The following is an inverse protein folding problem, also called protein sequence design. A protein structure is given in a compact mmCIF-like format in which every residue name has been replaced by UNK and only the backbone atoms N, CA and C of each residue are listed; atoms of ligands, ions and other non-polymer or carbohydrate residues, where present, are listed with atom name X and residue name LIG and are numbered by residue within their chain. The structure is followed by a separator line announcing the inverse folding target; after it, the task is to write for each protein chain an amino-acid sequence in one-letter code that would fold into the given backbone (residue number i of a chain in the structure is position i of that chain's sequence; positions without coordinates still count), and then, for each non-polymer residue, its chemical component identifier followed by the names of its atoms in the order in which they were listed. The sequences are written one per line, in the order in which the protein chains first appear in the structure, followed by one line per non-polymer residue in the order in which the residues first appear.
data_IF_221673854095
#
_entry.id   IF_221673854095
#
_cell.length_a   1.000
_cell.length_b   1.000
_cell.length_c   1.000
_cell.angle_alpha   90.00
_cell.angle_beta   90.00
_cell.angle_gamma   90.00
#
_symmetry.space_group_name_H-M   'P 1'
#
loop_
_entity.id
_entity.type
_entity.pdbx_description
1 polymer ?
#
# COMPACT_ATOMS: atom_id res chain seq x y z
N UNK A 1 10.56 21.61 13.09
CA UNK A 1 9.79 21.09 12.32
C UNK A 1 8.52 22.00 11.26
N UNK A 2 9.11 22.91 10.61
CA UNK A 2 7.43 24.02 10.49
C UNK A 2 6.66 23.70 9.37
N UNK A 3 7.04 22.77 8.33
CA UNK A 3 5.93 22.35 7.53
C UNK A 3 6.41 21.26 7.14
N UNK A 4 5.25 20.45 6.06
CA UNK A 4 5.63 19.21 5.68
C UNK A 4 6.29 18.97 4.32
N UNK A 5 7.56 18.03 4.22
CA UNK A 5 8.28 18.65 3.00
C UNK A 5 7.82 16.74 2.47
N UNK A 6 8.11 16.71 1.18
CA UNK A 6 8.21 15.55 0.19
C UNK A 6 8.62 13.92 1.28
N UNK A 7 10.12 14.62 1.34
CA UNK A 7 10.81 13.40 2.16
C UNK A 7 10.16 12.91 3.52
N UNK A 8 9.42 13.61 4.34
CA UNK A 8 8.31 13.10 5.26
C UNK A 8 7.67 11.65 4.66
N UNK A 9 7.12 11.93 3.34
CA UNK A 9 6.45 10.45 2.88
C UNK A 9 7.16 9.29 2.58
N UNK A 10 8.67 9.43 2.17
CA UNK A 10 9.40 8.77 1.38
C UNK A 10 10.04 7.51 2.09
N UNK A 11 9.58 7.13 3.29
CA UNK A 11 10.07 5.80 4.23
C UNK A 11 11.60 6.40 4.84
N UNK A 12 11.57 6.99 4.63
CA UNK A 12 13.21 7.51 5.07
C UNK A 12 13.35 8.14 6.62
N UNK A 13 14.38 8.93 6.92
CA UNK A 13 14.78 9.49 8.42
C UNK A 13 13.73 10.13 8.46
N UNK A 14 13.48 11.13 7.70
CA UNK A 14 12.80 12.36 7.63
C UNK A 14 10.83 11.67 8.23
N UNK A 15 10.86 10.67 7.83
CA UNK A 15 9.06 9.75 7.93
C UNK A 15 9.34 9.59 9.37
N UNK A 16 10.58 8.67 9.68
CA UNK A 16 10.93 8.03 10.46
C UNK A 16 10.77 8.95 12.03
N UNK A 17 11.20 10.31 12.03
CA UNK A 17 11.43 11.10 13.24
C UNK A 17 10.19 11.91 12.92
N UNK A 18 9.38 12.36 11.66
CA UNK A 18 7.69 12.37 12.25
C UNK A 18 6.93 11.74 12.68
N UNK A 19 7.44 10.23 12.20
CA UNK A 19 5.92 9.16 13.16
C UNK A 19 6.55 9.19 14.75
N UNK A 20 7.48 8.97 14.66
CA UNK A 20 8.35 9.03 16.30
C UNK A 20 7.90 9.87 16.99
N UNK A 21 8.34 11.20 16.65
CA UNK A 21 8.39 12.26 17.85
C UNK A 21 7.08 13.46 17.60
N UNK A 22 5.99 13.48 16.47
CA UNK A 22 5.22 14.34 16.37
C UNK A 22 4.01 13.16 16.50
N UNK A 23 3.65 12.13 15.39
CA UNK A 23 2.62 11.09 15.42
C UNK A 23 1.90 10.05 16.40
N UNK A 24 3.06 9.18 16.77
CA UNK A 24 3.14 8.64 17.79
C UNK A 24 2.98 9.43 19.00
N UNK A 25 3.66 10.12 19.53
CA UNK A 25 3.80 10.91 20.99
C UNK A 25 2.33 11.47 20.81
N UNK A 26 1.66 12.00 19.79
CA UNK A 26 0.76 12.79 20.33
C UNK A 26 -0.61 11.93 19.71
N UNK A 27 -0.42 10.92 19.35
CA UNK A 27 -1.53 9.65 19.33
C UNK A 27 -1.39 9.13 20.84
N UNK A 28 -0.69 9.15 21.83
CA UNK A 28 -0.43 8.48 22.70
C UNK A 28 0.03 6.76 22.45
N UNK A 29 0.35 6.60 21.31
CA UNK A 29 0.99 5.06 20.52
C UNK A 29 2.43 5.49 20.69
N UNK A 30 3.07 5.19 21.86
CA UNK A 30 4.16 4.92 22.48
C UNK A 30 4.49 3.73 22.43
N UNK A 31 3.85 2.37 22.72
CA UNK A 31 4.03 1.14 22.96
C UNK A 31 3.39 0.64 21.74
N UNK A 32 3.19 1.62 20.73
CA UNK A 32 2.82 0.66 19.47
C UNK A 32 4.26 0.39 19.00
N UNK A 33 4.29 -1.69 17.97
CA UNK A 33 5.42 -1.53 17.59
C UNK A 33 5.18 -1.06 16.08
N UNK A 34 6.45 -0.53 15.55
CA UNK A 34 6.12 0.00 14.10
C UNK A 34 6.67 -1.13 13.18
N UNK A 35 5.63 -1.84 12.20
CA UNK A 35 6.15 -2.64 11.48
C UNK A 35 4.83 -2.85 10.55
N UNK A 36 4.98 -3.36 9.79
CA UNK A 36 3.98 -3.50 8.00
C UNK A 36 2.48 -3.32 8.78
N UNK A 37 2.05 -4.34 9.35
CA UNK A 37 0.55 -4.33 10.39
C UNK A 37 1.02 -4.44 11.80
N UNK A 38 -0.15 -3.76 12.33
CA UNK A 38 -0.21 -4.14 13.89
C UNK A 38 -0.73 -5.39 14.63
N UNK A 39 -0.48 -6.07 15.06
CA UNK A 39 -0.88 -7.44 15.81
C UNK A 39 -1.95 -7.19 16.65
N UNK A 40 -3.03 -8.13 16.26
CA UNK A 40 -3.95 -7.66 17.47
C UNK A 40 -4.40 -9.02 18.00
N UNK A 41 -5.03 -9.29 19.07
CA UNK A 41 -5.39 -10.54 19.82
C UNK A 41 -7.04 -10.35 20.00
N UNK A 42 -8.13 -10.74 19.83
CA UNK A 42 -9.57 -10.73 19.86
C UNK A 42 -9.86 -11.60 20.68
N UNK A 43 -10.28 -12.27 21.74
CA UNK A 43 -10.81 -13.81 22.49
C UNK A 43 -9.97 -14.47 22.01
N UNK A 44 -8.93 -14.52 21.76
CA UNK A 44 -8.15 -15.57 21.69
C UNK A 44 -7.49 -15.44 19.75
N UNK A 45 -8.31 -15.27 19.30
CA UNK A 45 -7.80 -15.00 17.62
C UNK A 45 -7.20 -13.62 17.32
N UNK A 46 -5.81 -14.43 16.76
CA UNK A 46 -4.72 -13.67 16.14
C UNK A 46 -5.25 -12.57 15.29
N UNK A 47 -4.98 -11.80 14.96
CA UNK A 47 -5.37 -10.61 13.83
C UNK A 47 -3.81 -9.65 13.23
N UNK A 48 -3.86 -9.90 12.11
CA UNK A 48 -3.01 -8.49 11.54
C UNK A 48 -4.10 -7.37 11.69
N UNK A 49 -3.36 -6.32 11.42
CA UNK A 49 -3.78 -5.25 10.64
C UNK A 49 -3.36 -3.85 10.23
N UNK A 50 -3.80 -3.25 9.14
CA UNK A 50 -3.11 -2.63 8.44
C UNK A 50 -3.62 -1.09 7.56
N UNK A 51 -3.19 -0.83 7.39
CA UNK A 51 -3.84 0.28 6.25
C UNK A 51 -2.63 1.42 5.33
N UNK A 52 -2.78 1.12 4.06
CA UNK A 52 -1.99 2.20 3.37
C UNK A 52 -2.73 3.26 1.91
N UNK A 53 -2.16 4.17 2.03
CA UNK A 53 -2.38 5.06 0.88
C UNK A 53 -1.93 5.34 -0.54
N UNK A 54 -2.50 5.50 -1.51
CA UNK A 54 -1.91 5.44 -2.80
C UNK A 54 -2.13 6.50 -3.72
N UNK A 55 -0.87 6.86 -4.11
CA UNK A 55 -1.24 8.27 -4.61
C UNK A 55 -0.12 8.09 -6.11
N UNK A 56 -0.21 7.77 -6.82
CA UNK A 56 0.80 7.67 -8.31
C UNK A 56 0.49 8.46 -9.75
N UNK A 57 0.92 8.76 -10.45
CA UNK A 57 1.02 9.48 -11.49
C UNK A 57 2.36 8.68 -12.77
N UNK A 58 1.41 8.45 -13.67
CA UNK A 58 0.05 7.86 -14.44
C UNK A 58 -0.53 6.88 -13.29
N UNK A 59 -1.75 7.23 -13.52
CA UNK A 59 -2.66 5.41 -12.78
C UNK A 59 -2.65 4.61 -12.89
N UNK A 60 -2.31 4.74 -14.42
CA UNK A 60 -2.25 3.19 -15.04
C UNK A 60 -0.54 3.46 -15.65
N UNK A 61 0.06 2.00 -15.91
CA UNK A 61 1.62 1.77 -15.67
C UNK A 61 1.91 0.40 -16.58
N UNK A 62 2.64 0.05 -17.18
CA UNK A 62 3.33 -1.32 -17.27
C UNK A 62 2.90 -2.42 -16.19
N UNK A 63 2.36 -3.14 -16.64
CA UNK A 63 1.96 -3.64 -15.33
C UNK A 63 1.29 -3.87 -14.14
N UNK A 64 -0.08 -2.92 -14.37
CA UNK A 64 -0.77 -2.55 -14.00
C UNK A 64 -1.35 -0.82 -13.25
N UNK A 65 -2.08 -0.56 -12.18
CA UNK A 65 -2.56 -0.07 -12.05
C UNK A 65 -2.86 0.72 -10.40
N UNK A 66 -3.40 2.06 -10.13
CA UNK A 66 -3.33 2.27 -8.64
C UNK A 66 -4.28 1.46 -8.34
N UNK A 67 -5.20 0.90 -8.97
CA UNK A 67 -6.17 -0.24 -8.41
C UNK A 67 -5.91 -0.94 -8.12
N UNK A 68 -4.78 -2.03 -9.05
CA UNK A 68 -4.29 -3.22 -8.40
C UNK A 68 -2.90 -2.77 -7.28
N UNK A 69 -2.40 -2.11 -7.58
CA UNK A 69 -1.28 -1.85 -6.68
C UNK A 69 -1.98 -1.47 -5.20
N UNK A 70 -2.61 -0.61 -4.88
CA UNK A 70 -3.75 -0.60 -4.10
C UNK A 70 -4.34 -2.02 -3.01
N UNK A 71 -4.56 -2.92 -3.93
CA UNK A 71 -4.86 -3.58 -3.10
C UNK A 71 -3.74 -4.95 -3.35
N UNK A 72 -2.83 -5.01 -3.69
CA UNK A 72 -1.30 -5.38 -3.73
C UNK A 72 -0.41 -5.38 -2.24
N UNK A 73 -0.46 -3.88 -2.41
CA UNK A 73 0.13 -3.03 -1.29
C UNK A 73 0.03 -3.54 0.34
N UNK A 74 -1.48 -3.58 0.47
CA UNK A 74 -2.19 -3.76 1.49
C UNK A 74 -2.09 -5.79 1.86
N UNK A 75 -2.22 -6.02 0.92
CA UNK A 75 -1.98 -7.34 0.96
C UNK A 75 -0.49 -8.04 1.26
N UNK A 76 0.14 -7.27 0.64
CA UNK A 76 1.96 -7.76 1.11
C UNK A 76 2.18 -6.98 2.61
N UNK A 77 1.50 -5.86 3.01
CA UNK A 77 1.79 -5.88 4.33
C UNK A 77 1.40 -6.82 5.75
N UNK A 78 0.30 -7.71 5.29
CA UNK A 78 -0.66 -8.49 5.86
C UNK A 78 -0.15 -9.60 5.76
N UNK A 79 0.48 -10.48 5.00
CA UNK A 79 1.96 -11.46 4.28
C UNK A 79 3.12 -11.56 4.61
N UNK A 80 3.25 -10.50 4.76
CA UNK A 80 4.72 -10.31 5.63
C UNK A 80 4.93 -10.37 6.81
N UNK A 81 3.63 -10.01 7.43
CA UNK A 81 3.49 -10.53 8.76
C UNK A 81 3.14 -11.89 9.41
N UNK A 82 2.86 -12.61 8.02
CA UNK A 82 2.75 -14.08 8.35
C UNK A 82 0.93 -14.19 8.44
N UNK A 83 0.26 -13.33 8.27
CA UNK A 83 -0.91 -13.73 8.10
C UNK A 83 -1.83 -13.72 6.62
N UNK A 84 -2.62 -14.63 6.77
CA UNK A 84 -3.54 -15.19 5.56
C UNK A 84 -4.05 -13.72 5.39
N UNK A 85 -4.46 -12.79 4.18
CA UNK A 85 -5.21 -11.55 4.16
C UNK A 85 -6.70 -12.51 4.33
N UNK A 86 -7.19 -11.52 4.40
CA UNK A 86 -9.21 -12.01 4.21
C UNK A 86 -9.73 -10.72 3.86
N UNK A 87 -9.18 -9.93 4.01
CA UNK A 87 -10.83 -8.37 3.82
C UNK A 87 -10.28 -7.50 3.92
N UNK A 88 -10.41 -6.21 2.83
CA UNK A 88 -10.19 -4.94 2.70
C UNK A 88 -11.32 -4.30 2.34
N UNK A 89 -10.92 -3.02 3.12
CA UNK A 89 -11.69 -1.74 3.28
C UNK A 89 -11.43 -1.19 1.39
N UNK A 90 -11.95 -0.06 0.75
CA UNK A 90 -11.73 0.72 0.07
C UNK A 90 -12.07 2.27 -0.16
N UNK A 91 -10.98 3.12 0.24
CA UNK A 91 -11.84 4.54 0.72
C UNK A 91 -11.57 5.28 -1.21
N UNK A 92 -12.10 5.55 -1.30
CA UNK A 92 -11.70 6.46 -2.42
C UNK A 92 -11.55 8.28 -2.25
N UNK A 93 -10.83 9.09 -3.04
CA UNK A 93 -11.02 10.53 -2.95
C UNK A 93 -10.67 10.58 -4.68
N UNK A 94 -11.96 11.26 -5.23
CA UNK A 94 -11.66 11.55 -6.45
C UNK A 94 -12.02 12.94 -6.82
N UNK A 95 -11.32 13.64 -7.77
CA UNK A 95 -11.45 14.61 -8.38
C UNK A 95 -12.49 14.97 -8.96
N UNK A 96 -13.00 16.18 -9.08
CA UNK A 96 -13.97 16.44 -9.70
C UNK A 96 -13.60 16.74 -11.77
N UNK A 97 -14.26 15.83 -12.24
CA UNK A 97 -13.95 15.65 -14.10
C UNK A 97 -12.96 14.93 -13.61
N UNK A 98 -12.79 14.00 -13.01
CA UNK A 98 -12.05 12.37 -13.03
C UNK A 98 -12.93 11.58 -14.27
N UNK A 99 -13.24 10.94 -14.95
CA UNK A 99 -13.71 10.17 -16.35
C UNK A 99 -13.90 8.95 -15.68
N UNK A 100 -15.46 8.33 -15.29
CA UNK A 100 -15.58 7.53 -15.01
C UNK A 100 -15.40 6.25 -15.95
N UNK A 101 -15.06 6.17 -17.26
CA UNK A 101 -14.48 5.04 -17.74
C UNK A 101 -13.01 4.58 -17.36
N UNK A 102 -12.32 5.95 -16.82
CA UNK A 102 -11.27 5.49 -15.94
C UNK A 102 -11.07 4.96 -14.80
N UNK A 103 -12.47 5.25 -14.08
CA UNK A 103 -12.64 5.13 -12.58
C UNK A 103 -13.20 3.51 -12.88
N UNK A 104 -14.00 2.76 -13.67
CA UNK A 104 -14.44 1.64 -13.97
C UNK A 104 -12.48 0.89 -14.38
N UNK A 105 -11.99 1.21 -15.26
CA UNK A 105 -10.82 0.53 -15.01
C UNK A 105 -10.49 0.13 -13.85
N UNK A 106 -9.82 1.20 -13.03
CA UNK A 106 -9.07 1.04 -11.78
C UNK A 106 -9.89 0.25 -10.93
N UNK A 107 -11.17 0.22 -10.92
CA UNK A 107 -12.27 -0.61 -10.09
C UNK A 107 -11.66 -2.32 -10.80
N UNK A 108 -11.89 -2.28 -11.74
CA UNK A 108 -11.59 -4.20 -12.57
C UNK A 108 -10.29 -4.21 -12.21
N UNK A 109 -9.20 -3.28 -11.97
CA UNK A 109 -8.02 -4.11 -11.65
C UNK A 109 -7.75 -4.50 -10.39
N UNK A 110 -8.66 -3.16 -9.40
CA UNK A 110 -8.58 -4.33 -8.48
C UNK A 110 -9.95 -4.98 -7.98
N UNK A 111 -10.56 -5.55 -8.39
CA UNK A 111 -11.20 -6.70 -8.27
C UNK A 111 -10.05 -7.67 -8.77
N UNK A 112 -9.35 -8.04 -10.00
CA UNK A 112 -8.80 -8.77 -10.30
C UNK A 112 -7.22 -9.36 -9.44
N UNK A 113 -7.02 -8.07 -8.63
CA UNK A 113 -5.84 -8.65 -7.72
C UNK A 113 -6.91 -8.94 -6.55
N UNK A 114 -7.92 -8.70 -6.14
CA UNK A 114 -8.46 -8.97 -4.82
C UNK A 114 -8.51 -10.36 -5.03
N UNK A 115 -9.17 -10.91 -6.71
CA UNK A 115 -9.51 -12.19 -6.72
C UNK A 115 -8.30 -13.38 -6.49
N UNK A 116 -7.24 -12.93 -7.15
CA UNK A 116 -6.17 -13.28 -7.17
C UNK A 116 -5.18 -13.38 -6.24
N UNK A 117 -5.40 -12.60 -5.02
CA UNK A 117 -5.11 -12.38 -3.31
C UNK A 117 -5.83 -13.28 -2.87
N UNK A 118 -7.08 -14.06 -3.23
CA UNK A 118 -8.18 -14.42 -2.50
C UNK A 118 -8.92 -13.72 -1.24
N UNK A 119 -9.07 -12.01 -1.61
CA UNK A 119 -9.59 -11.45 -0.60
C UNK A 119 -10.37 -10.83 -1.00
N UNK A 120 -11.26 -10.20 -0.17
CA UNK A 120 -12.74 -9.48 -0.69
C UNK A 120 -12.75 -8.06 -0.01
N UNK A 121 -13.01 -7.46 -0.86
CA UNK A 121 -13.69 -6.29 -0.57
C UNK A 121 -14.95 -6.02 -0.11
N UNK A 122 -14.89 -5.76 1.38
CA UNK A 122 -16.54 -5.65 1.95
C UNK A 122 -16.73 -4.69 2.33
N UNK A 123 -16.61 -2.96 2.33
CA UNK A 123 -16.68 -1.84 2.91
C UNK A 123 -15.98 -1.12 2.11
N UNK A 124 -16.39 -0.01 1.61
CA UNK A 124 -15.48 1.43 1.62
C UNK A 124 -16.15 2.67 1.45
N UNK A 125 -15.64 3.92 1.46
CA UNK A 125 -16.25 5.11 1.21
C UNK A 125 -15.95 6.09 0.15
N UNK A 126 -16.19 6.91 -0.27
CA UNK A 126 -15.98 8.24 -1.25
C UNK A 126 -16.37 9.62 -1.25
N UNK A 127 -14.94 10.02 -1.52
CA UNK A 127 -15.36 11.28 -1.29
C UNK A 127 -14.57 11.89 -2.93
N UNK A 128 -15.37 13.17 -3.08
CA UNK A 128 -14.83 14.23 -4.44
C UNK A 128 -14.71 15.40 -3.92
N UNK A 129 -13.30 15.69 -4.61
CA UNK A 129 -12.76 17.08 -4.15
C UNK A 129 -13.20 17.51 -5.49
N UNK A 130 -12.95 19.04 -5.58
CA UNK A 130 -12.76 20.56 -6.15
C UNK A 130 -11.95 19.92 -7.20
N UNK A 131 -12.06 20.48 -8.53
CA UNK A 131 -10.85 20.53 -9.58
C UNK A 131 -9.79 20.91 -9.01
N UNK A 132 -8.45 20.42 -9.14
CA UNK A 132 -7.15 21.20 -8.75
C UNK A 132 -6.87 20.95 -7.53
N UNK A 133 -7.75 20.01 -6.53
CA UNK A 133 -7.95 19.70 -5.15
C UNK A 133 -7.05 18.12 -4.94
N UNK A 134 -7.09 17.70 -5.90
CA UNK A 134 -6.86 16.15 -5.98
C UNK A 134 -5.35 16.12 -7.14
N UNK A 135 -5.27 14.64 -7.04
CA UNK A 135 -4.37 14.35 -8.89
C UNK A 135 -5.34 13.36 -9.00
N UNK A 136 -6.17 13.46 -9.50
CA UNK A 136 -7.56 12.84 -10.39
C UNK A 136 -8.27 11.50 -9.16
N UNK A 137 -7.31 10.83 -8.64
CA UNK A 137 -7.63 9.76 -7.78
C UNK A 137 -6.84 9.24 -6.87
N UNK A 138 -6.90 9.34 -5.58
CA UNK A 138 -6.11 8.93 -3.94
C UNK A 138 -6.79 7.89 -3.54
N UNK A 139 -6.46 6.62 -3.49
CA UNK A 139 -6.87 5.47 -2.83
C UNK A 139 -6.43 4.90 -1.37
N UNK A 140 -7.16 5.00 -0.28
CA UNK A 140 -7.20 4.35 0.97
C UNK A 140 -7.31 2.71 0.53
N UNK A 141 -6.48 2.06 1.70
CA UNK A 141 -7.35 0.41 1.82
C UNK A 141 -6.76 0.47 2.98
N UNK A 142 -7.69 -0.48 3.97
CA UNK A 142 -7.32 -1.25 5.12
C UNK A 142 -8.20 -2.27 4.62
N UNK A 143 -7.10 -3.50 5.78
CA UNK A 143 -7.06 -4.75 5.35
C UNK A 143 -6.62 -5.90 6.90
N UNK A 144 -7.34 -6.87 6.97
CA UNK A 144 -7.68 -7.33 7.78
C UNK A 144 -6.88 -8.83 7.40
N UNK A 145 -6.24 -9.82 8.37
CA UNK A 145 -5.45 -10.78 8.06
C UNK A 145 -5.63 -11.98 9.32
N UNK A 146 -5.69 -13.04 9.99
CA UNK A 146 -5.79 -13.90 10.44
C UNK A 146 -4.35 -14.65 10.45
N UNK A 147 -3.48 -14.90 11.84
CA UNK A 147 -2.65 -15.51 11.97
C UNK A 147 -2.84 -16.67 12.39
N UNK A 148 -2.70 -17.72 11.57
CA UNK A 148 -2.71 -19.25 11.61
C UNK A 148 -1.85 -20.08 12.63
N UNK A 149 -0.06 -19.18 12.87
CA UNK A 149 0.56 -19.81 13.50
C UNK A 149 1.58 -19.33 14.05
N UNK A 150 2.75 -19.51 15.04
CA UNK A 150 3.17 -19.15 15.96
C UNK A 150 4.18 -17.73 14.94
N UNK A 151 3.97 -16.46 15.42
CA UNK A 151 4.49 -15.31 14.42
C UNK A 151 6.15 -15.08 15.21
N UNK A 152 7.02 -16.18 15.19
CA UNK A 152 7.96 -15.73 15.55
C UNK A 152 8.95 -14.98 14.34
N UNK A 153 9.58 -14.24 14.71
CA UNK A 153 10.37 -13.37 13.85
C UNK A 153 11.79 -13.66 14.81
N UNK A 154 12.31 -14.66 13.49
CA UNK A 154 13.60 -14.42 14.41
C UNK A 154 14.92 -13.44 13.97
N UNK A 155 15.79 -13.09 14.91
CA UNK A 155 16.36 -12.08 14.70
C UNK A 155 17.38 -12.43 13.33
N UNK A 156 17.81 -11.26 12.59
CA UNK A 156 18.65 -11.72 11.57
C UNK A 156 19.98 -11.85 12.14
N UNK A 157 20.85 -13.03 11.64
CA UNK A 157 22.30 -13.48 12.20
C UNK A 157 23.03 -13.27 11.59
N UNK A 158 24.59 -13.20 11.40
CA UNK A 158 25.73 -13.05 10.81
C UNK A 158 25.87 -14.44 10.25
N UNK A 159 25.54 -14.66 8.88
CA UNK A 159 25.35 -15.91 8.40
C UNK A 159 24.69 -16.47 7.16
N UNK A 160 22.81 -15.81 7.40
CA UNK A 160 22.12 -15.84 6.58
C UNK A 160 22.04 -15.62 5.42
N UNK A 161 21.58 -16.14 4.82
CA UNK A 161 21.68 -16.05 3.05
C UNK A 161 20.27 -15.06 2.98
N UNK A 162 20.94 -13.85 2.23
CA UNK A 162 19.81 -12.99 1.48
C UNK A 162 19.25 -13.28 0.38
N UNK A 163 17.81 -13.75 0.04
CA UNK A 163 17.29 -14.23 -0.90
C UNK A 163 15.98 -13.52 -1.88
N UNK A 164 15.76 -13.24 -2.59
CA UNK A 164 15.00 -12.68 -3.72
C UNK A 164 14.14 -13.80 -4.30
N UNK A 165 13.44 -13.24 -4.90
CA UNK A 165 12.35 -14.31 -5.79
C UNK A 165 12.35 -13.52 -7.15
N UNK A 166 12.89 -12.25 -7.21
CA UNK A 166 12.81 -11.25 -8.60
C UNK A 166 13.32 -9.82 -8.54
N UNK A 167 13.75 -9.47 -9.69
CA UNK A 167 14.47 -8.35 -9.58
C UNK A 167 14.12 -7.05 -8.72
N UNK A 168 14.52 -6.44 -8.51
CA UNK A 168 14.85 -5.17 -7.47
C UNK A 168 14.26 -3.99 -8.31
N UNK A 169 12.94 -3.02 -7.94
CA UNK A 169 12.82 -1.39 -8.49
C UNK A 169 12.03 -2.18 -9.94
N UNK A 170 11.77 -2.46 -10.24
CA UNK A 170 10.98 -2.49 -11.53
C UNK A 170 9.51 -1.81 -11.85
N UNK A 171 8.79 -2.01 -10.82
CA UNK A 171 7.42 -0.81 -10.26
C UNK A 171 8.13 0.35 -10.38
N UNK A 172 9.20 0.94 -9.61
CA UNK A 172 9.58 2.26 -9.79
C UNK A 172 10.08 2.78 -11.20
N UNK A 173 10.88 2.11 -11.95
CA UNK A 173 11.40 2.12 -13.42
C UNK A 173 10.32 2.45 -14.50
N UNK A 174 9.20 1.37 -14.06
CA UNK A 174 7.75 1.11 -15.08
C UNK A 174 7.32 2.14 -15.38
N UNK A 175 6.60 2.93 -13.80
CA UNK A 175 6.34 4.25 -13.74
C UNK A 175 6.91 5.22 -13.73
N UNK A 176 8.02 5.40 -13.97
CA UNK A 176 8.80 6.94 -14.49
C UNK A 176 9.26 6.44 -16.18
N UNK A 177 9.47 5.42 -16.57
CA UNK A 177 9.18 5.55 -18.12
C UNK A 177 8.04 5.72 -18.74
N UNK A 178 7.38 5.15 -18.03
CA UNK A 178 5.73 5.79 -18.22
C UNK A 178 5.34 7.07 -18.51
N UNK A 179 5.94 7.56 -17.31
CA UNK A 179 5.54 9.22 -16.81
C UNK A 179 6.34 9.97 -17.68
N UNK A 180 7.61 9.63 -17.92
CA UNK A 180 8.64 10.47 -19.00
C UNK A 180 8.84 10.20 -20.36
N UNK A 181 7.97 9.23 -20.82
CA UNK A 181 7.34 8.42 -22.44
C UNK A 181 8.74 7.61 -22.41
N UNK A 182 9.10 7.33 -22.03
CA UNK A 182 10.68 6.38 -22.02
C UNK A 182 10.61 5.24 -22.53
N UNK A 183 10.82 4.74 -23.79
CA UNK A 183 11.00 3.30 -24.45
C UNK A 183 12.23 2.28 -24.15
N UNK A 184 11.97 0.97 -23.42
CA UNK A 184 12.92 0.15 -22.75
C UNK A 184 13.15 -1.12 -24.24
N UNK A 185 14.14 -1.50 -24.95
CA UNK A 185 14.45 -2.41 -25.94
C UNK A 185 13.52 -3.96 -25.24
N UNK A 186 13.89 -3.94 -24.27
CA UNK A 186 12.66 -5.18 -23.59
C UNK A 186 11.45 -4.52 -22.80
N UNK A 187 10.21 -4.85 -22.60
CA UNK A 187 9.49 -4.62 -22.32
C UNK A 187 9.49 -4.55 -20.59
N UNK A 188 9.51 -3.60 -19.62
CA UNK A 188 9.28 -3.68 -18.58
C UNK A 188 7.99 -3.26 -17.82
N UNK A 189 7.92 -4.43 -16.67
CA UNK A 189 6.38 -4.26 -15.90
C UNK A 189 6.60 -4.26 -14.68
N UNK A 190 5.66 -3.27 -14.20
CA UNK A 190 5.72 -3.42 -12.52
C UNK A 190 5.45 -4.53 -12.30
N UNK A 191 6.46 -4.90 -11.16
CA UNK A 191 6.24 -6.49 -10.08
C UNK A 191 4.72 -6.77 -9.34
#
# INVERSE_FOLDING_TARGET
MDRILPGHGSGGKLMNEMIEHLIRATLGADSVQLDDAALLEIKGTRLAFTTDSFTISPIFFPGGSIGSLAVNGTVNDLSVMGARPLYLSCALILEEGFEIDDLRKVLISMREAADYAGVQIVTGDTKVVERGKGDRVFINTAGIGILEGPTQRLPVEIGDAIVINGSIGDHGIAVMAERNRLSFSRGLCSD
#
